data_IF_296539511305
#
_entry.id   IF_296539511305
#
_cell.length_a   1.000
_cell.length_b   1.000
_cell.length_c   1.000
_cell.angle_alpha   90.00
_cell.angle_beta   90.00
_cell.angle_gamma   90.00
#
_symmetry.space_group_name_H-M   'P 1'
#
loop_
_entity.id
_entity.type
_entity.pdbx_description
1 polymer ?
#
# COMPACT_ATOMS: atom_id res chain seq x y z
N UNK A 1 65.64 8.31 -27.45
CA UNK A 1 64.70 7.68 -28.58
C UNK A 1 63.45 6.33 -27.48
N UNK A 2 64.33 5.70 -26.74
CA UNK A 2 63.80 4.63 -25.43
C UNK A 2 62.92 6.02 -24.45
N UNK A 3 63.28 6.77 -24.40
CA UNK A 3 62.97 7.81 -23.38
C UNK A 3 60.89 8.07 -23.35
N UNK A 4 60.90 8.39 -25.04
CA UNK A 4 59.64 8.89 -25.63
C UNK A 4 58.73 7.58 -25.40
N UNK A 5 59.18 6.39 -25.29
CA UNK A 5 58.22 5.30 -26.16
C UNK A 5 58.06 4.91 -24.31
N UNK A 6 58.74 5.50 -23.16
CA UNK A 6 58.40 5.36 -21.76
C UNK A 6 57.35 5.96 -21.74
N UNK A 7 57.37 7.27 -21.84
CA UNK A 7 56.02 8.47 -21.82
C UNK A 7 54.94 8.48 -22.17
N UNK A 8 55.08 7.73 -23.43
CA UNK A 8 53.87 7.14 -24.03
C UNK A 8 52.74 6.09 -23.09
N UNK A 9 53.58 5.19 -22.93
CA UNK A 9 53.34 4.10 -22.14
C UNK A 9 52.42 4.53 -21.09
N UNK A 10 52.95 5.68 -20.02
CA UNK A 10 52.64 5.65 -18.89
C UNK A 10 51.35 6.66 -19.06
N UNK A 11 51.04 7.72 -20.73
CA UNK A 11 49.79 8.23 -20.37
C UNK A 11 48.89 7.21 -20.91
N UNK A 12 49.01 5.86 -21.95
CA UNK A 12 47.96 5.21 -21.82
C UNK A 12 47.27 4.48 -20.85
N UNK A 13 48.49 3.55 -20.12
CA UNK A 13 47.92 2.84 -18.85
C UNK A 13 47.48 4.14 -17.64
N UNK A 14 47.23 5.34 -17.33
CA UNK A 14 46.81 6.22 -16.82
C UNK A 14 45.72 6.66 -17.29
N UNK A 15 45.14 6.75 -18.69
CA UNK A 15 43.90 7.38 -19.31
C UNK A 15 42.93 5.72 -19.18
N UNK A 16 43.39 4.64 -19.33
CA UNK A 16 42.67 3.35 -19.32
C UNK A 16 42.46 3.38 -17.91
N UNK A 17 42.99 3.47 -16.60
CA UNK A 17 42.84 3.60 -15.39
C UNK A 17 41.40 4.50 -14.86
N UNK A 18 41.53 5.48 -15.63
CA UNK A 18 40.55 5.87 -15.48
C UNK A 18 39.03 5.96 -16.01
N UNK A 19 39.36 5.35 -16.90
CA UNK A 19 38.22 4.70 -17.75
C UNK A 19 37.40 3.78 -17.40
N UNK A 20 38.46 2.81 -16.33
CA UNK A 20 37.73 1.39 -15.80
C UNK A 20 37.17 2.11 -14.35
N UNK A 21 38.17 3.12 -14.08
CA UNK A 21 36.87 3.90 -12.62
C UNK A 21 35.86 4.20 -12.33
N UNK A 22 35.29 5.11 -14.06
CA UNK A 22 34.81 5.49 -14.59
C UNK A 22 33.07 4.46 -14.85
N UNK A 23 33.74 3.25 -15.10
CA UNK A 23 33.17 2.37 -15.95
C UNK A 23 32.17 1.36 -14.30
N UNK A 24 33.36 1.33 -13.56
CA UNK A 24 33.05 0.48 -12.01
C UNK A 24 31.93 1.43 -11.37
N UNK A 25 32.23 2.82 -11.27
CA UNK A 25 31.12 3.85 -10.80
C UNK A 25 30.17 3.99 -11.39
N UNK A 26 30.04 3.60 -12.85
CA UNK A 26 28.85 3.38 -13.58
C UNK A 26 27.69 2.37 -13.49
N UNK A 27 28.81 0.89 -13.05
CA UNK A 27 28.38 -0.28 -12.90
C UNK A 27 27.19 -0.30 -11.29
N UNK A 28 28.82 0.33 -10.34
CA UNK A 28 28.15 0.27 -8.81
C UNK A 28 26.81 1.51 -8.67
N UNK A 29 26.74 2.25 -9.18
CA UNK A 29 24.79 2.80 -9.65
C UNK A 29 24.16 2.25 -10.69
N UNK A 30 24.50 1.67 -11.62
CA UNK A 30 23.36 0.75 -12.13
C UNK A 30 23.27 -0.54 -11.22
N UNK A 31 24.05 -1.33 -10.34
CA UNK A 31 23.73 -1.99 -9.26
C UNK A 31 22.95 -1.08 -8.21
N UNK A 32 23.28 -0.47 -7.63
CA UNK A 32 21.89 0.21 -6.90
C UNK A 32 20.31 0.71 -7.28
N UNK A 33 20.76 0.82 -8.33
CA UNK A 33 19.31 1.39 -9.56
C UNK A 33 18.95 -0.26 -9.59
N UNK A 34 19.36 -1.33 -9.31
CA UNK A 34 18.75 -2.86 -9.50
C UNK A 34 18.51 -3.05 -8.23
N UNK A 35 18.93 -2.69 -7.29
CA UNK A 35 18.95 -3.18 -5.97
C UNK A 35 17.56 -3.52 -5.41
N UNK A 36 17.16 -4.39 -6.01
CA UNK A 36 15.41 -5.10 -5.91
C UNK A 36 14.14 -4.35 -5.52
N UNK A 37 14.56 -3.05 -5.39
CA UNK A 37 13.67 -2.20 -4.86
C UNK A 37 12.14 -1.99 -6.26
N UNK A 38 11.14 -1.87 -5.68
CA UNK A 38 9.87 -1.91 -6.78
C UNK A 38 9.90 -0.52 -7.27
N UNK A 39 10.05 0.09 -8.03
CA UNK A 39 9.47 2.22 -8.18
C UNK A 39 7.96 1.62 -7.78
N UNK A 40 7.99 3.63 -8.10
CA UNK A 40 6.65 3.67 -7.13
C UNK A 40 5.32 3.15 -8.13
N UNK A 41 5.81 3.11 -9.08
CA UNK A 41 4.75 2.36 -10.24
C UNK A 41 4.48 1.04 -10.33
N UNK A 42 5.56 0.26 -10.13
CA UNK A 42 5.75 -0.82 -9.96
C UNK A 42 4.94 -1.52 -8.79
N UNK A 43 5.04 -0.74 -7.45
CA UNK A 43 4.61 -0.90 -5.94
C UNK A 43 2.82 -0.99 -6.31
N UNK A 44 2.50 0.58 -6.87
CA UNK A 44 0.97 0.85 -7.33
C UNK A 44 0.31 -0.41 -7.89
N UNK A 45 0.60 -0.95 -9.00
CA UNK A 45 0.26 -1.92 -9.84
C UNK A 45 0.05 -3.06 -9.37
N UNK A 46 1.63 -3.92 -8.78
CA UNK A 46 1.00 -4.77 -7.57
C UNK A 46 0.45 -5.21 -6.46
N UNK A 47 -0.28 -4.26 -5.76
CA UNK A 47 -1.06 -4.07 -4.59
C UNK A 47 -2.11 -4.04 -5.50
N UNK A 48 -2.49 -2.83 -6.73
CA UNK A 48 -3.94 -3.00 -7.35
C UNK A 48 -4.48 -4.23 -7.79
N UNK A 49 -3.28 -5.08 -8.47
CA UNK A 49 -3.08 -6.77 -8.64
C UNK A 49 -3.33 -7.82 -8.01
N UNK A 50 -3.25 -7.16 -6.71
CA UNK A 50 -3.32 -8.23 -5.69
C UNK A 50 -4.52 -8.00 -4.91
N UNK A 51 -4.99 -6.06 -4.46
CA UNK A 51 -6.37 -6.13 -3.76
C UNK A 51 -7.50 -6.34 -4.94
N UNK A 52 -7.33 -6.39 -6.34
CA UNK A 52 -8.26 -6.61 -7.29
C UNK A 52 -8.64 -8.54 -7.21
N UNK A 53 -7.64 -9.13 -6.68
CA UNK A 53 -7.41 -10.62 -6.95
C UNK A 53 -8.11 -10.89 -5.31
N UNK A 54 -8.24 -9.73 -4.36
CA UNK A 54 -8.76 -9.61 -3.12
C UNK A 54 -7.79 -11.30 -2.15
N UNK A 55 -6.47 -11.29 -2.37
CA UNK A 55 -5.84 -11.89 -1.70
C UNK A 55 -4.87 -11.14 -1.13
N UNK A 56 -5.36 -11.58 0.80
CA UNK A 56 -4.62 -10.46 1.56
C UNK A 56 -3.26 -10.55 2.02
N UNK A 57 -2.88 -12.25 1.53
CA UNK A 57 -1.64 -12.53 2.30
C UNK A 57 -0.66 -11.84 0.76
N UNK A 58 -1.06 -11.67 -0.29
CA UNK A 58 0.03 -11.43 -1.80
C UNK A 58 -0.43 -9.61 -0.96
N UNK A 59 -0.92 -9.18 -0.71
CA UNK A 59 -0.72 -7.47 -0.41
C UNK A 59 0.18 -7.52 0.55
N UNK A 60 0.09 -8.77 2.08
CA UNK A 60 0.99 -8.35 3.10
C UNK A 60 2.13 -8.46 2.35
N UNK A 61 2.80 -9.37 1.76
CA UNK A 61 3.67 -9.56 1.31
C UNK A 61 4.39 -8.61 0.44
N UNK A 62 3.50 -7.85 -0.81
CA UNK A 62 4.56 -6.40 -1.05
C UNK A 62 4.61 -5.64 0.06
N UNK A 63 3.57 -5.20 0.78
CA UNK A 63 3.80 -4.52 1.56
C UNK A 63 5.22 -4.54 2.77
N UNK A 64 5.16 -6.16 3.30
CA UNK A 64 6.83 -5.80 3.84
C UNK A 64 7.62 -6.29 3.07
N UNK A 65 7.52 -6.31 1.64
CA UNK A 65 9.17 -6.12 0.69
C UNK A 65 9.45 -4.64 0.71
N UNK A 66 8.32 -4.23 0.76
CA UNK A 66 8.60 -2.53 -0.23
C UNK A 66 8.45 -1.45 0.63
N UNK A 67 7.77 -1.70 2.28
CA UNK A 67 8.00 -0.64 3.00
C UNK A 67 9.24 -0.94 3.89
N UNK A 68 9.57 0.34 4.39
CA UNK A 68 10.98 0.00 5.60
C UNK A 68 9.86 -0.34 7.16
N UNK A 69 10.88 -1.07 7.83
CA UNK A 69 10.09 -1.33 9.04
C UNK A 69 9.93 -0.32 10.04
N UNK A 70 9.18 0.93 9.39
CA UNK A 70 8.55 1.95 10.50
C UNK A 70 6.99 1.32 11.09
N UNK A 71 5.89 1.95 11.75
CA UNK A 71 4.92 1.55 12.14
C UNK A 71 3.79 1.77 11.46
N UNK A 72 3.83 2.59 10.09
CA UNK A 72 2.99 2.76 9.27
C UNK A 72 2.84 1.49 8.56
N UNK A 73 3.86 0.68 8.65
CA UNK A 73 3.38 -0.74 7.35
C UNK A 73 3.02 -1.73 8.18
N UNK A 74 2.63 -1.68 9.43
CA UNK A 74 2.04 -2.61 10.13
C UNK A 74 0.48 -2.37 9.96
N UNK A 75 -0.08 -0.51 10.22
CA UNK A 75 -1.01 -0.09 10.19
C UNK A 75 -1.87 -0.19 8.32
N UNK A 76 -0.66 -0.48 6.88
CA UNK A 76 -0.82 -0.35 6.02
C UNK A 76 -1.43 -1.68 6.22
N UNK A 77 -0.93 -3.11 6.51
CA UNK A 77 -0.88 -3.90 6.98
C UNK A 77 -2.35 -4.60 7.32
N UNK A 78 -2.63 -3.76 8.45
CA UNK A 78 -3.88 -4.22 8.99
C UNK A 78 -5.28 -3.94 8.23
N UNK A 79 -5.11 -2.37 7.76
CA UNK A 79 -6.18 -1.81 7.09
C UNK A 79 -6.68 -2.78 6.00
N UNK A 80 -5.65 -3.03 5.36
CA UNK A 80 -5.99 -3.56 3.93
C UNK A 80 -6.31 -4.78 4.08
N UNK A 81 -6.12 -5.66 5.35
CA UNK A 81 -6.51 -7.23 5.58
C UNK A 81 -7.99 -6.58 6.04
N UNK A 82 -8.41 -6.04 6.91
CA UNK A 82 -9.42 -5.79 7.33
C UNK A 82 -10.60 -5.56 6.03
N UNK A 83 -10.36 -4.25 5.10
CA UNK A 83 -10.97 -3.90 3.85
C UNK A 83 -11.40 -5.54 2.80
N UNK A 84 -9.97 -5.88 2.46
CA UNK A 84 -10.52 -6.91 1.97
C UNK A 84 -11.29 -8.35 2.33
N UNK A 85 -11.22 -8.56 3.75
CA UNK A 85 -11.84 -9.31 4.69
C UNK A 85 -13.52 -8.82 4.12
N UNK A 86 -13.63 -7.05 4.36
CA UNK A 86 -14.91 -6.80 4.22
C UNK A 86 -15.52 -6.74 2.67
N UNK A 87 -14.73 -6.93 1.80
CA UNK A 87 -14.87 -7.01 -0.10
C UNK A 87 -15.58 -8.22 0.13
N UNK A 88 -14.88 -9.30 0.55
CA UNK A 88 -15.47 -10.66 0.83
C UNK A 88 -16.53 -11.19 1.54
N UNK A 89 -17.13 -10.34 2.61
CA UNK A 89 -18.08 -10.61 3.50
C UNK A 89 -19.57 -9.95 2.33
N UNK A 90 -19.37 -8.66 1.40
CA UNK A 90 -19.95 -7.69 0.84
C UNK A 90 -20.51 -8.82 -0.10
N UNK A 91 -19.69 -9.95 -0.62
CA UNK A 91 -19.99 -10.97 -1.48
C UNK A 91 -21.17 -11.81 -0.82
N UNK A 92 -20.31 -12.68 -0.50
CA UNK A 92 -21.17 -13.22 0.88
C UNK A 92 -22.35 -13.11 1.11
N UNK A 93 -22.52 -11.65 1.51
CA UNK A 93 -23.82 -10.99 1.75
C UNK A 93 -24.98 -11.41 0.48
N UNK A 94 -24.11 -10.75 -0.63
CA UNK A 94 -24.94 -10.85 -2.25
C UNK A 94 -25.54 -11.78 -2.48
N UNK A 95 -24.77 -13.19 -1.78
CA UNK A 95 -25.40 -14.54 -2.07
C UNK A 95 -26.05 -14.86 -1.16
N UNK A 96 -26.45 -14.17 -0.22
CA UNK A 96 -27.54 -14.77 1.40
C UNK A 96 -28.74 -13.70 1.14
N UNK A 97 -28.64 -12.98 -0.09
CA UNK A 97 -30.05 -11.86 -0.38
C UNK A 97 -29.95 -10.31 0.67
N UNK A 98 -29.27 -10.25 1.04
CA UNK A 98 -28.91 -9.02 1.64
C UNK A 98 -29.12 -7.71 0.53
N UNK A 99 -29.72 -6.57 0.86
CA UNK A 99 -30.29 -5.51 -0.03
C UNK A 99 -28.74 -4.99 -1.02
N UNK A 100 -29.03 -5.23 -2.14
CA UNK A 100 -28.12 -5.13 -3.43
C UNK A 100 -27.32 -3.51 -3.33
N UNK A 101 -28.03 -2.89 -2.54
CA UNK A 101 -27.39 -1.41 -2.49
C UNK A 101 -26.43 -0.95 -1.38
N UNK A 102 -26.83 -2.09 -0.36
CA UNK A 102 -25.98 -2.23 0.78
C UNK A 102 -24.46 -3.04 0.28
N UNK A 103 -24.71 -4.20 -0.36
CA UNK A 103 -23.68 -4.99 -1.02
C UNK A 103 -22.36 -3.53 -1.72
N UNK A 104 -23.62 -3.07 -2.76
CA UNK A 104 -22.68 -2.51 -3.59
C UNK A 104 -22.50 -1.24 -3.28
N UNK A 105 -22.61 -0.53 -1.82
CA UNK A 105 -22.09 0.49 -1.19
C UNK A 105 -20.37 -0.19 -0.12
N UNK A 106 -20.49 -1.10 0.11
CA UNK A 106 -19.93 -1.67 1.50
C UNK A 106 -18.99 -1.99 0.22
N UNK A 107 -18.89 -2.62 -0.86
CA UNK A 107 -17.72 -3.21 -1.94
C UNK A 107 -17.07 -1.76 -2.23
N UNK A 108 -17.70 -0.78 -3.20
CA UNK A 108 -17.52 0.84 -3.08
C UNK A 108 -16.72 1.37 -2.11
N UNK A 109 -16.80 1.16 -0.98
CA UNK A 109 -16.43 2.05 -0.26
C UNK A 109 -14.98 1.40 0.63
N UNK A 110 -15.10 0.46 0.50
CA UNK A 110 -13.85 -1.41 0.53
C UNK A 110 -12.96 -0.94 -0.59
N UNK A 111 -13.18 -0.59 -1.40
CA UNK A 111 -12.53 -0.16 -2.90
C UNK A 111 -11.65 1.09 -2.61
N UNK A 112 -12.50 1.91 -2.55
CA UNK A 112 -12.22 3.62 -2.44
C UNK A 112 -10.97 3.38 -1.17
N UNK A 113 -11.13 3.18 -0.02
CA UNK A 113 -10.38 2.92 1.18
C UNK A 113 -9.06 1.94 0.56
N UNK A 114 -8.94 1.06 0.51
CA UNK A 114 -7.79 0.12 -0.72
C UNK A 114 -6.97 0.84 -1.60
N UNK A 115 -7.73 1.89 -2.32
CA UNK A 115 -7.08 3.14 -3.09
C UNK A 115 -6.15 3.81 -2.31
N UNK A 116 -6.86 4.62 -1.13
CA UNK A 116 -6.05 5.19 -0.02
C UNK A 116 -4.92 4.71 0.27
N UNK A 117 -5.10 3.44 0.90
CA UNK A 117 -4.01 2.88 1.11
C UNK A 117 -3.04 2.63 0.28
N UNK A 118 -3.18 2.12 -0.90
CA UNK A 118 -2.10 1.91 -2.10
C UNK A 118 -1.68 3.04 -1.89
N UNK A 119 -2.26 4.64 -2.62
CA UNK A 119 -1.65 5.67 -2.39
C UNK A 119 -0.70 5.92 -1.01
N UNK A 120 -0.98 5.76 0.32
CA UNK A 120 -0.01 6.43 1.15
C UNK A 120 0.82 5.16 1.02
N UNK A 121 0.70 4.23 0.57
CA UNK A 121 2.19 2.80 0.79
C UNK A 121 2.83 3.60 -0.40
N UNK A 122 2.48 3.84 -1.43
CA UNK A 122 3.25 4.49 -2.28
C UNK A 122 4.51 5.72 -2.00
N UNK A 123 3.38 6.77 -1.64
CA UNK A 123 3.90 8.10 -0.68
C UNK A 123 5.15 7.76 0.21
N UNK A 124 4.90 6.56 1.34
CA UNK A 124 6.23 5.90 2.12
C UNK A 124 6.95 5.46 1.73
N UNK A 125 7.03 4.60 0.67
CA UNK A 125 7.86 4.38 -0.08
C UNK A 125 8.91 5.23 -1.14
N UNK A 126 8.16 6.74 -1.37
CA UNK A 126 8.58 7.84 -1.91
C UNK A 126 9.33 8.61 -1.33
N UNK A 127 8.61 8.70 0.07
CA UNK A 127 9.52 9.36 1.36
C UNK A 127 10.80 8.21 1.81
N UNK A 128 10.84 7.06 2.07
CA UNK A 128 11.63 6.72 2.36
C UNK A 128 13.23 6.38 1.39
N UNK A 129 12.61 6.35 0.27
CA UNK A 129 13.79 6.54 -1.04
C UNK A 129 14.37 7.52 -1.02
N UNK A 130 14.13 8.52 -0.85
CA UNK A 130 14.60 9.91 -0.43
C UNK A 130 15.68 9.60 0.85
N UNK A 131 15.64 9.14 1.76
CA UNK A 131 16.45 8.60 2.61
C UNK A 131 15.81 9.62 3.92
N UNK A 132 14.81 10.26 3.38
CA UNK A 132 13.87 10.70 5.37
C UNK A 132 14.30 10.20 6.41
N UNK A 133 14.42 9.91 7.46
CA UNK A 133 14.48 9.04 8.41
C UNK A 133 12.95 9.37 9.42
N UNK A 134 12.43 8.37 9.91
CA UNK A 134 11.36 8.15 10.39
C UNK A 134 11.15 9.06 11.24
N UNK A 135 12.20 9.85 12.46
CA UNK A 135 12.32 10.65 13.26
C UNK A 135 12.07 11.68 12.74
N UNK A 136 11.92 12.19 11.34
CA UNK A 136 11.86 13.93 11.12
C UNK A 136 10.29 13.98 10.56
N UNK A 137 9.70 12.48 10.38
CA UNK A 137 8.30 12.69 10.08
C UNK A 137 7.52 11.77 11.19
N UNK A 138 8.18 11.70 12.18
CA UNK A 138 7.15 10.99 13.41
C UNK A 138 5.81 11.26 13.70
N UNK A 139 5.91 12.88 13.87
CA UNK A 139 4.45 13.19 14.39
C UNK A 139 3.16 12.87 13.10
N UNK A 140 3.55 13.55 11.65
CA UNK A 140 3.01 13.05 10.88
C UNK A 140 2.43 11.87 10.16
N UNK A 141 3.71 10.84 10.79
CA UNK A 141 3.51 9.40 10.47
C UNK A 141 2.80 8.75 11.93
N UNK A 142 2.52 9.24 13.03
CA UNK A 142 1.86 8.49 14.03
C UNK A 142 0.25 9.15 13.89
N UNK A 143 0.10 10.00 13.23
CA UNK A 143 -1.06 10.54 12.80
C UNK A 143 -2.09 9.21 11.65
N UNK A 144 -1.04 9.10 10.62
CA UNK A 144 -1.13 8.45 9.55
C UNK A 144 -1.83 6.91 10.03
N UNK A 145 -1.05 6.40 11.22
CA UNK A 145 -1.08 5.47 11.73
C UNK A 145 -1.75 5.51 12.68
N UNK A 146 -2.89 6.48 13.10
CA UNK A 146 -4.04 6.38 13.98
C UNK A 146 -4.82 6.32 12.96
N UNK A 147 -4.74 7.03 11.84
CA UNK A 147 -5.96 6.73 11.03
C UNK A 147 -6.28 5.72 10.10
N UNK A 148 -5.29 5.24 9.65
CA UNK A 148 -5.52 4.01 8.95
C UNK A 148 -6.10 2.78 10.22
N UNK A 149 -5.37 2.95 11.65
CA UNK A 149 -6.04 1.59 12.50
C UNK A 149 -7.35 2.05 13.00
N UNK A 150 -8.14 3.58 12.38
CA UNK A 150 -9.48 3.82 12.63
C UNK A 150 -10.11 3.38 11.89
N UNK A 151 -9.33 3.38 10.47
CA UNK A 151 -10.09 2.85 9.26
C UNK A 151 -10.21 1.25 8.74
N UNK A 152 -8.88 0.52 10.08
CA UNK A 152 -9.48 -0.76 9.54
C UNK A 152 -10.31 -1.30 11.04
N UNK A 153 -10.48 -0.71 12.17
CA UNK A 153 -11.95 -0.62 12.57
C UNK A 153 -13.24 -0.38 12.35
N UNK A 154 -13.63 0.86 11.56
CA UNK A 154 -14.66 1.12 10.96
C UNK A 154 -14.76 -0.07 9.78
N UNK A 155 -13.89 -0.77 9.31
CA UNK A 155 -14.04 -1.75 8.18
C UNK A 155 -14.61 -3.18 8.70
N UNK A 156 -13.40 -3.42 10.08
CA UNK A 156 -14.16 -4.54 11.11
C UNK A 156 -15.61 -4.17 11.05
N UNK A 157 -15.77 -3.24 11.85
CA UNK A 157 -17.63 -2.99 12.53
C UNK A 157 -18.59 -3.32 11.37
N UNK A 158 -18.29 -2.78 10.16
CA UNK A 158 -19.03 -3.13 8.78
C UNK A 158 -18.95 -4.41 8.40
N UNK A 159 -17.77 -4.78 8.60
CA UNK A 159 -17.85 -6.22 8.60
C UNK A 159 -18.59 -7.12 9.28
N UNK A 160 -18.45 -6.93 10.23
CA UNK A 160 -19.83 -7.75 11.88
C UNK A 160 -20.95 -7.13 11.31
N UNK A 161 -21.49 -6.04 11.05
CA UNK A 161 -22.97 -5.93 10.86
C UNK A 161 -23.12 -6.64 9.37
N UNK A 162 -22.69 -6.54 7.93
CA UNK A 162 -23.36 -7.39 6.89
C UNK A 162 -23.13 -8.52 7.59
N UNK A 163 -21.87 -9.51 7.99
CA UNK A 163 -22.15 -10.95 8.34
C UNK A 163 -23.54 -10.98 9.17
N UNK A 164 -23.81 -10.17 10.13
CA UNK A 164 -25.02 -10.40 10.73
C UNK A 164 -26.33 -10.17 9.39
N UNK A 165 -26.68 -9.69 8.88
CA UNK A 165 -27.25 -9.44 7.64
C UNK A 165 -27.57 -10.75 6.91
N UNK A 166 -26.25 -11.20 6.82
CA UNK A 166 -25.93 -12.42 6.06
C UNK A 166 -26.75 -13.67 6.79
N UNK A 167 -26.72 -13.76 7.88
CA UNK A 167 -26.87 -14.74 8.64
C UNK A 167 -28.40 -15.00 8.64
N UNK A 168 -28.79 -13.97 8.60
CA UNK A 168 -30.50 -13.46 8.39
C UNK A 168 -30.91 -13.35 7.02
N UNK A 169 -30.41 -13.99 6.08
CA UNK A 169 -30.57 -14.04 5.33
C UNK A 169 -31.72 -12.96 4.61
N UNK A 170 -30.76 -11.92 4.72
CA UNK A 170 -31.51 -10.51 4.53
C UNK A 170 -32.75 -10.61 5.08
N UNK A 171 -33.12 -10.96 5.84
CA UNK A 171 -34.70 -10.93 6.94
C UNK A 171 -34.42 -10.79 8.13
N UNK A 172 -33.32 -9.60 8.23
CA UNK A 172 -33.04 -8.36 9.58
C UNK A 172 -34.61 -7.65 9.44
N UNK A 173 -34.39 -7.30 10.78
CA UNK A 173 -35.44 -6.28 10.89
C UNK A 173 -34.73 -4.79 10.37
N UNK A 174 -35.83 -3.78 10.05
CA UNK A 174 -35.19 -2.48 9.80
C UNK A 174 -34.26 -1.99 10.81
N UNK A 175 -33.66 -1.93 12.14
CA UNK A 175 -32.96 -1.60 13.18
C UNK A 175 -31.90 -2.06 12.85
N UNK A 176 -31.70 -3.46 12.40
CA UNK A 176 -30.08 -4.22 11.90
C UNK A 176 -29.62 -3.53 10.33
N UNK A 177 -30.78 -3.32 9.65
CA UNK A 177 -30.40 -2.86 8.61
C UNK A 177 -29.66 -1.29 8.74
N UNK A 178 -30.48 -0.44 9.53
CA UNK A 178 -30.24 0.95 9.42
C UNK A 178 -28.55 1.53 10.40
N UNK A 179 -28.02 0.15 11.24
CA UNK A 179 -27.03 0.18 11.79
C UNK A 179 -25.84 0.03 10.78
N UNK A 180 -26.23 -0.97 9.86
CA UNK A 180 -24.78 -1.53 8.62
C UNK A 180 -25.21 -0.39 7.52
N UNK A 181 -25.88 0.47 7.73
CA UNK A 181 -25.67 1.42 6.50
C UNK A 181 -25.04 3.16 7.47
N UNK A 182 -25.37 3.03 8.39
CA UNK A 182 -24.56 3.83 9.15
C UNK A 182 -23.24 3.73 9.29
N UNK A 183 -22.78 2.02 9.85
CA UNK A 183 -21.48 1.68 9.89
C UNK A 183 -20.66 1.76 8.81
N UNK A 184 -21.22 1.67 7.26
CA UNK A 184 -21.02 2.20 5.81
C UNK A 184 -20.73 3.47 5.88
N UNK A 185 -21.69 4.71 6.06
CA UNK A 185 -21.16 6.00 6.35
C UNK A 185 -19.88 6.34 6.68
N UNK A 186 -19.82 5.33 7.75
CA UNK A 186 -18.68 6.07 8.92
C UNK A 186 -17.63 5.64 8.02
N UNK A 187 -17.19 4.38 7.17
CA UNK A 187 -16.54 3.75 6.38
C UNK A 187 -16.08 4.64 5.45
N UNK A 188 -17.15 5.37 4.51
CA UNK A 188 -16.98 6.33 3.69
C UNK A 188 -16.45 7.53 4.16
N UNK A 189 -16.80 7.96 5.39
CA UNK A 189 -16.07 9.30 5.92
C UNK A 189 -14.88 9.03 6.08
N UNK A 190 -14.55 7.90 7.02
CA UNK A 190 -12.99 7.86 7.25
C UNK A 190 -12.11 8.22 6.00
N UNK A 191 -12.44 6.60 4.90
CA UNK A 191 -11.94 6.54 3.91
C UNK A 191 -11.73 8.00 2.77
N UNK A 192 -12.75 8.81 2.83
CA UNK A 192 -12.23 10.13 2.49
C UNK A 192 -11.26 10.99 3.01
N UNK A 193 -11.24 11.16 4.45
CA UNK A 193 -10.07 11.62 5.36
C UNK A 193 -8.84 10.86 4.70
N UNK A 194 -8.79 9.62 4.50
CA UNK A 194 -7.60 8.96 3.98
C UNK A 194 -7.24 9.38 2.58
N UNK A 195 -7.96 9.26 1.66
CA UNK A 195 -7.65 9.94 0.43
C UNK A 195 -7.40 11.00 0.33
N UNK A 196 -7.91 12.35 1.10
CA UNK A 196 -7.57 13.86 1.15
C UNK A 196 -8.57 13.89 -0.16
N UNK A 197 -9.86 13.59 0.00
CA UNK A 197 -10.82 14.22 -0.78
C UNK A 197 -11.47 14.34 -0.45
N UNK A 198 -11.91 15.76 -0.08
CA UNK A 198 -13.09 16.50 0.55
C UNK A 198 -14.05 17.37 0.17
#
# INVERSE_FOLDING_TARGET
>A
MIVLERLMIFMIVGALSILFLIWIVSQLQQQEASDGTLSPAQLRNRLREAINRRRADDVRQILETALPVWPLRAALIEASNELIALSNAARLAAEAGVPTDLVQRAEAEAHRALEGVVELAVRTRTVAAQGVHYADIRETAEQEVHDLRELARVAATARAALARLTLTEGRSDQETLRQAEQELRLLETTAKALSGDF
#
